data_IF_282282308030
#
_entry.id   IF_282282308030
#
_cell.length_a   1.000
_cell.length_b   1.000
_cell.length_c   1.000
_cell.angle_alpha   90.00
_cell.angle_beta   90.00
_cell.angle_gamma   90.00
#
_symmetry.space_group_name_H-M   'P 1'
#
loop_
_entity.id
_entity.type
_entity.pdbx_description
1 polymer ?
#
# COMPACT_ATOMS: atom_id res chain seq x y z
N UNK A 1 8.30 -70.92 -13.30
CA UNK A 1 7.54 -71.87 -14.43
C UNK A 1 6.12 -71.31 -13.18
N UNK A 2 5.20 -70.48 -14.00
CA UNK A 2 3.89 -70.25 -13.72
C UNK A 2 3.62 -69.09 -12.16
N UNK A 3 3.24 -68.53 -11.86
CA UNK A 3 1.74 -67.31 -12.88
C UNK A 3 0.65 -66.95 -12.26
N UNK A 4 0.95 -65.75 -12.29
CA UNK A 4 -0.56 -65.20 -12.58
C UNK A 4 -0.48 -63.70 -12.25
N UNK A 5 -0.88 -62.99 -13.29
CA UNK A 5 -0.53 -61.65 -13.43
C UNK A 5 -2.51 -60.80 -12.88
N UNK A 6 -2.09 -59.76 -12.73
CA UNK A 6 -2.34 -57.89 -13.37
C UNK A 6 -4.10 -58.23 -13.53
N UNK A 7 -4.61 -57.32 -13.37
CA UNK A 7 -4.18 -55.90 -14.01
C UNK A 7 -5.36 -54.51 -13.46
N UNK A 8 -4.33 -53.22 -13.48
CA UNK A 8 -5.70 -51.98 -13.86
C UNK A 8 -4.89 -50.89 -12.84
N UNK A 9 -4.17 -50.08 -13.11
CA UNK A 9 -4.03 -48.76 -14.05
C UNK A 9 -4.63 -47.43 -13.21
N UNK A 10 -4.54 -46.89 -12.35
CA UNK A 10 -4.09 -45.54 -12.69
C UNK A 10 -3.13 -44.34 -11.85
N UNK A 11 -1.94 -43.98 -12.65
CA UNK A 11 -1.25 -42.73 -11.95
C UNK A 11 -2.06 -41.65 -12.14
N UNK A 12 -2.19 -41.51 -11.04
CA UNK A 12 -2.41 -39.86 -11.39
C UNK A 12 -1.51 -38.81 -11.36
N UNK A 13 -0.97 -37.92 -11.79
CA UNK A 13 -0.03 -37.42 -12.27
C UNK A 13 -0.33 -36.41 -10.74
N UNK A 14 1.09 -36.54 -9.64
CA UNK A 14 1.06 -35.72 -9.00
C UNK A 14 1.88 -34.03 -9.28
N UNK A 15 0.39 -33.93 -9.24
CA UNK A 15 0.77 -32.01 -9.33
C UNK A 15 1.54 -31.20 -8.52
N UNK A 16 2.67 -31.63 -8.67
CA UNK A 16 3.81 -30.65 -7.50
C UNK A 16 3.51 -29.63 -7.96
N UNK A 17 2.62 -28.54 -7.11
CA UNK A 17 2.04 -27.17 -7.36
C UNK A 17 3.50 -26.80 -6.78
N UNK A 18 4.46 -26.35 -7.95
CA UNK A 18 5.43 -24.93 -7.88
C UNK A 18 4.57 -24.10 -7.36
N UNK A 19 4.16 -24.01 -5.81
CA UNK A 19 4.12 -22.40 -5.48
C UNK A 19 4.60 -21.52 -5.76
N UNK A 20 4.97 -20.73 -7.06
CA UNK A 20 5.82 -19.35 -7.08
C UNK A 20 5.64 -18.59 -6.17
N UNK A 21 6.61 -18.99 -4.89
CA UNK A 21 6.78 -17.85 -4.02
C UNK A 21 6.94 -15.99 -4.62
N UNK A 22 5.49 -15.58 -5.41
CA UNK A 22 5.95 -14.29 -5.72
C UNK A 22 6.74 -13.23 -4.42
N UNK A 23 7.61 -12.78 -4.56
CA UNK A 23 8.25 -12.07 -2.99
C UNK A 23 7.71 -10.78 -3.84
N UNK A 24 7.55 -10.08 -2.42
CA UNK A 24 7.32 -8.69 -2.48
C UNK A 24 8.69 -7.94 -2.77
N UNK A 25 8.76 -6.80 -3.35
CA UNK A 25 9.22 -5.78 -3.61
C UNK A 25 9.17 -5.01 -2.50
N UNK A 26 8.07 -4.64 -2.35
CA UNK A 26 7.75 -3.57 -0.90
C UNK A 26 6.05 -3.86 -0.44
N UNK A 27 6.77 -3.94 1.23
CA UNK A 27 5.64 -4.61 2.09
C UNK A 27 5.46 -3.67 3.05
N UNK A 28 4.13 -3.65 3.21
CA UNK A 28 3.75 -2.90 4.42
C UNK A 28 3.32 -3.53 5.94
N UNK A 29 3.95 -3.81 6.84
CA UNK A 29 3.86 -4.44 7.88
C UNK A 29 2.76 -3.59 8.85
N UNK A 30 1.82 -4.20 9.56
CA UNK A 30 1.16 -3.15 10.55
C UNK A 30 1.31 -4.15 12.16
N UNK A 31 1.80 -3.60 13.16
CA UNK A 31 2.12 -4.09 14.47
C UNK A 31 0.84 -4.61 15.19
N UNK A 32 0.68 -5.90 15.52
CA UNK A 32 -0.46 -6.31 16.34
C UNK A 32 -0.73 -5.46 17.58
N UNK A 33 0.58 -4.91 18.46
CA UNK A 33 0.46 -4.77 19.78
C UNK A 33 1.59 -3.99 20.56
N UNK A 34 1.03 -2.87 20.80
CA UNK A 34 2.44 -2.34 21.73
C UNK A 34 1.99 -0.59 21.78
N UNK A 35 1.72 0.27 23.11
CA UNK A 35 1.36 1.58 23.00
C UNK A 35 2.16 2.38 21.85
N UNK A 36 1.60 2.27 20.50
CA UNK A 36 2.38 3.13 19.33
C UNK A 36 1.28 3.80 19.17
N UNK A 37 1.09 5.62 20.02
CA UNK A 37 0.28 6.45 19.59
C UNK A 37 -0.76 6.47 18.51
N UNK A 38 -0.40 6.09 17.27
CA UNK A 38 -1.50 6.31 16.56
C UNK A 38 -2.57 4.76 16.01
N UNK A 39 -2.00 3.60 16.33
CA UNK A 39 -3.25 2.67 16.32
C UNK A 39 -4.35 2.66 16.97
N UNK A 40 -4.22 3.52 18.11
CA UNK A 40 -5.66 4.34 18.84
C UNK A 40 -6.54 5.16 17.72
N UNK A 41 -5.48 5.61 16.80
CA UNK A 41 -6.10 6.46 15.54
C UNK A 41 -7.02 6.43 14.80
N UNK A 42 -6.54 5.78 13.97
CA UNK A 42 -7.26 4.72 12.82
C UNK A 42 -8.23 4.22 13.14
N UNK A 43 -7.80 2.97 15.05
CA UNK A 43 -9.02 2.00 14.87
C UNK A 43 -10.28 3.22 15.79
N UNK A 44 -10.29 4.68 16.10
CA UNK A 44 -10.98 5.46 16.49
C UNK A 44 -12.07 5.71 15.28
N UNK A 45 -11.19 6.34 14.13
CA UNK A 45 -11.83 6.90 13.27
C UNK A 45 -12.89 5.59 12.74
N UNK A 46 -12.30 4.63 12.26
CA UNK A 46 -12.95 3.32 12.04
C UNK A 46 -14.08 3.15 12.50
N UNK A 47 -14.31 2.98 13.86
CA UNK A 47 -15.25 3.32 14.99
C UNK A 47 -16.27 4.53 15.21
N UNK A 48 -15.76 5.72 14.71
CA UNK A 48 -16.86 6.72 14.59
C UNK A 48 -17.48 6.47 13.48
N UNK A 49 -16.65 6.12 11.91
CA UNK A 49 -17.46 5.99 10.68
C UNK A 49 -19.10 5.18 11.02
N UNK A 50 -18.14 3.58 11.62
CA UNK A 50 -19.20 2.51 12.11
C UNK A 50 -20.30 3.46 12.91
N UNK A 51 -20.20 3.74 13.88
CA UNK A 51 -21.44 4.30 14.65
C UNK A 51 -22.20 5.49 13.52
N UNK A 52 -21.34 6.17 12.76
CA UNK A 52 -22.50 6.88 11.91
C UNK A 52 -23.31 6.29 10.90
N UNK A 53 -22.60 5.09 10.08
CA UNK A 53 -23.26 4.72 9.26
C UNK A 53 -24.58 3.40 9.73
N UNK A 54 -24.06 3.52 10.83
CA UNK A 54 -25.22 2.37 12.07
C UNK A 54 -26.47 3.54 11.94
N UNK A 55 -26.05 4.47 12.05
CA UNK A 55 -27.35 5.46 13.05
C UNK A 55 -27.61 5.77 11.51
N UNK A 56 -27.30 5.84 10.18
CA UNK A 56 -28.19 5.87 9.23
C UNK A 56 -28.74 4.66 8.64
N UNK A 57 -28.97 3.23 9.33
CA UNK A 57 -29.53 2.00 8.80
C UNK A 57 -30.89 2.78 9.00
N UNK A 58 -31.65 2.16 7.93
CA UNK A 58 -32.72 1.90 7.81
C UNK A 58 -33.44 0.35 8.29
N UNK A 59 -33.92 -0.03 9.64
CA UNK A 59 -33.87 -1.59 10.11
C UNK A 59 -35.41 -2.21 8.96
N UNK A 60 -35.20 -3.26 8.85
CA UNK A 60 -36.68 -3.30 7.77
C UNK A 60 -37.49 -3.78 9.19
N UNK A 61 -38.79 -3.42 8.25
CA UNK A 61 -39.89 -4.58 8.68
C UNK A 61 -40.24 -5.61 8.93
N UNK A 62 -40.45 -6.04 10.11
CA UNK A 62 -40.45 -7.52 10.81
C UNK A 62 -42.17 -8.08 11.26
N UNK A 63 -42.02 -8.81 10.19
CA UNK A 63 -44.13 -9.47 10.51
C UNK A 63 -43.55 -10.90 10.84
N UNK A 64 -44.63 -11.79 11.02
CA UNK A 64 -44.85 -12.73 11.25
C UNK A 64 -45.77 -13.43 11.88
N UNK A 65 -45.94 -14.65 11.69
CA UNK A 65 -47.48 -15.34 13.01
C UNK A 65 -47.15 -16.02 14.03
N UNK A 66 -47.55 -16.20 15.00
CA UNK A 66 -47.74 -16.60 16.15
C UNK A 66 -48.81 -16.89 16.98
N UNK A 67 -49.03 -18.20 17.55
CA UNK A 67 -50.29 -19.16 18.14
C UNK A 67 -50.18 -18.89 19.31
N UNK A 68 -51.92 -17.92 19.70
CA UNK A 68 -52.14 -17.55 21.13
C UNK A 68 -53.01 -18.82 21.42
N UNK A 69 -52.94 -19.29 22.94
CA UNK A 69 -53.20 -20.17 23.26
C UNK A 69 -55.16 -19.93 23.70
N UNK A 70 -56.31 -20.25 23.29
CA UNK A 70 -57.43 -19.96 22.93
C UNK A 70 -57.78 -18.98 22.22
N UNK A 71 -56.88 -18.40 21.08
CA UNK A 71 -57.21 -17.29 19.86
C UNK A 71 -57.11 -18.04 18.60
N UNK A 72 -55.81 -18.56 18.87
CA UNK A 72 -55.51 -19.43 17.10
C UNK A 72 -54.17 -18.64 16.81
N UNK A 73 -53.85 -18.62 15.18
CA UNK A 73 -53.35 -17.75 14.66
C UNK A 73 -53.13 -16.73 14.62
N UNK A 74 -52.12 -15.84 14.84
CA UNK A 74 -52.32 -14.38 15.30
C UNK A 74 -51.38 -13.62 14.27
N UNK A 75 -51.33 -12.72 13.16
CA UNK A 75 -50.45 -12.02 12.35
C UNK A 75 -49.83 -10.65 13.21
N UNK A 76 -48.64 -10.63 13.31
CA UNK A 76 -48.17 -9.46 13.97
C UNK A 76 -47.21 -8.70 12.74
N UNK A 77 -46.88 -7.24 13.19
CA UNK A 77 -46.06 -6.55 12.07
C UNK A 77 -45.52 -5.34 13.38
N UNK A 78 -43.83 -5.18 13.44
CA UNK A 78 -43.32 -4.33 13.77
C UNK A 78 -42.71 -3.79 12.32
N UNK A 79 -43.14 -2.57 12.59
CA UNK A 79 -42.72 -1.42 12.04
C UNK A 79 -42.16 -0.22 12.38
N UNK A 80 -41.59 0.60 11.17
CA UNK A 80 -40.81 1.85 11.36
C UNK A 80 -40.00 2.00 12.41
N UNK A 81 -38.86 0.74 12.01
CA UNK A 81 -37.76 1.01 13.08
C UNK A 81 -37.36 2.11 13.29
N UNK A 82 -36.95 2.34 14.34
CA UNK A 82 -35.64 4.35 14.10
C UNK A 82 -34.92 3.81 15.49
N UNK A 83 -33.45 4.33 14.71
CA UNK A 83 -32.43 3.80 15.64
C UNK A 83 -32.17 5.22 16.56
N UNK A 84 -32.62 5.22 17.78
CA UNK A 84 -32.60 6.95 18.80
C UNK A 84 -30.96 7.09 18.74
N UNK A 85 -30.33 5.89 19.41
CA UNK A 85 -28.97 6.28 19.90
C UNK A 85 -28.32 4.38 19.79
N UNK A 86 -26.93 4.66 19.29
CA UNK A 86 -26.18 3.67 19.36
C UNK A 86 -24.79 4.06 19.34
N UNK A 87 -23.94 3.35 20.50
CA UNK A 87 -22.54 3.51 20.63
C UNK A 87 -21.97 2.42 21.09
N UNK A 88 -20.32 2.07 20.69
CA UNK A 88 -19.68 1.08 20.82
C UNK A 88 -18.35 1.38 21.30
N UNK A 89 -18.40 2.02 23.26
CA UNK A 89 -17.74 2.52 24.03
C UNK A 89 -16.49 1.51 23.68
N UNK A 90 -16.48 0.32 23.82
CA UNK A 90 -14.65 -0.83 23.78
C UNK A 90 -15.42 -1.49 22.63
N UNK A 91 -14.43 -1.03 21.46
CA UNK A 91 -13.74 -1.62 20.76
C UNK A 91 -12.76 -2.02 20.57
N UNK A 92 -12.05 -3.08 19.88
CA UNK A 92 -10.63 -3.73 19.98
C UNK A 92 -10.63 -4.48 18.53
N UNK A 93 -9.21 -4.18 17.82
CA UNK A 93 -9.22 -5.19 16.77
C UNK A 93 -7.76 -6.03 17.10
N UNK A 94 -7.86 -7.23 16.78
CA UNK A 94 -7.19 -8.45 17.18
C UNK A 94 -6.55 -9.60 16.09
N UNK A 95 -5.03 -9.40 16.04
CA UNK A 95 -5.35 -10.56 14.51
C UNK A 95 -5.39 -11.77 14.98
N UNK A 96 -5.85 -12.68 13.68
CA UNK A 96 -6.24 -13.91 14.33
C UNK A 96 -5.28 -14.83 12.69
N UNK A 97 -4.38 -15.32 13.61
CA UNK A 97 -3.12 -15.89 12.74
C UNK A 97 -3.98 -17.20 11.70
N UNK A 98 -3.47 -16.87 10.01
CA UNK A 98 -3.82 -17.37 8.71
C UNK A 98 -5.86 -17.36 8.94
N UNK A 99 -6.20 -16.27 9.28
CA UNK A 99 -7.82 -15.64 9.29
C UNK A 99 -7.89 -14.05 8.84
N UNK A 100 -7.27 -13.80 9.79
CA UNK A 100 -6.97 -12.08 9.50
C UNK A 100 -6.93 -11.16 10.40
N UNK A 101 -7.96 -10.50 10.51
CA UNK A 101 -8.49 -9.57 11.91
C UNK A 101 -9.59 -10.25 12.29
N UNK A 102 -9.93 -9.58 13.95
CA UNK A 102 -11.19 -10.02 14.58
C UNK A 102 -11.21 -8.62 15.08
N UNK A 103 -12.37 -8.37 14.88
CA UNK A 103 -13.18 -7.10 15.54
C UNK A 103 -13.82 -7.36 16.90
N UNK A 104 -13.72 -7.08 18.04
CA UNK A 104 -14.32 -7.53 19.21
C UNK A 104 -15.13 -5.84 19.88
N UNK A 105 -16.22 -6.09 19.88
CA UNK A 105 -17.09 -4.75 20.71
C UNK A 105 -17.68 -5.34 21.91
N UNK A 106 -17.82 -4.68 23.50
CA UNK A 106 -17.83 -4.66 24.60
C UNK A 106 -19.37 -3.79 24.91
N UNK A 107 -19.85 -3.73 25.46
CA UNK A 107 -20.66 -3.05 26.48
C UNK A 107 -21.57 -2.01 25.04
N UNK A 108 -21.84 -2.69 24.31
CA UNK A 108 -22.45 -1.65 23.27
C UNK A 108 -23.84 -1.54 23.91
N UNK A 109 -24.59 -0.36 23.50
CA UNK A 109 -25.94 0.23 23.57
C UNK A 109 -26.68 0.53 22.48
N UNK A 110 -27.57 -0.10 22.79
CA UNK A 110 -28.63 0.76 21.04
C UNK A 110 -30.14 0.99 22.19
N UNK A 111 -30.84 2.29 21.79
CA UNK A 111 -32.11 2.21 21.91
C UNK A 111 -33.08 2.60 20.41
N UNK A 112 -33.89 1.65 20.39
CA UNK A 112 -34.82 1.87 19.04
C UNK A 112 -36.09 1.71 19.46
N UNK A 113 -36.98 2.83 18.84
CA UNK A 113 -38.04 3.20 18.45
C UNK A 113 -39.25 1.92 17.42
N UNK A 114 -40.11 1.95 17.56
CA UNK A 114 -41.24 1.12 16.38
C UNK A 114 -42.58 1.34 16.93
N UNK A 115 -43.12 1.17 15.62
CA UNK A 115 -44.64 0.81 15.79
C UNK A 115 -44.74 -1.04 15.91
N UNK A 116 -45.79 -1.21 16.38
CA UNK A 116 -45.76 -2.95 16.43
C UNK A 116 -48.05 -3.21 16.49
N UNK A 117 -48.33 -3.85 15.68
CA UNK A 117 -49.37 -4.24 15.10
C UNK A 117 -49.94 -5.72 15.07
N UNK A 118 -51.01 -5.84 15.75
CA UNK A 118 -51.17 -7.34 16.18
C UNK A 118 -52.78 -7.43 15.22
N UNK A 119 -52.71 -7.95 14.08
CA UNK A 119 -53.78 -8.19 12.85
C UNK A 119 -55.39 -8.06 14.17
N UNK A 120 -56.27 -7.45 13.53
CA UNK A 120 -57.71 -6.88 14.22
C UNK A 120 -57.58 -7.18 15.81
N UNK A 121 -56.80 -6.45 16.40
CA UNK A 121 -56.51 -7.17 17.86
C UNK A 121 -55.99 -5.68 18.36
N UNK A 122 -54.89 -4.86 18.43
CA UNK A 122 -54.34 -3.74 18.85
C UNK A 122 -53.19 -3.75 18.17
N UNK A 123 -52.69 -2.13 18.55
CA UNK A 123 -51.45 -1.51 17.99
C UNK A 123 -51.29 -0.47 19.30
N UNK A 124 -49.52 0.16 18.58
CA UNK A 124 -49.16 1.03 19.45
C UNK A 124 -47.57 1.31 18.99
N UNK A 125 -47.04 1.77 19.79
CA UNK A 125 -45.56 2.18 19.95
C UNK A 125 -44.77 1.85 21.10
N UNK A 126 -43.80 1.15 20.66
CA UNK A 126 -42.64 0.86 21.88
C UNK A 126 -41.11 1.15 21.46
N UNK A 127 -40.48 1.08 22.77
CA UNK A 127 -39.36 1.45 22.66
C UNK A 127 -38.45 0.40 23.36
N UNK A 128 -37.05 -0.08 22.97
CA UNK A 128 -36.04 -1.14 22.70
C UNK A 128 -35.09 -0.82 22.83
N UNK A 129 -34.41 -0.55 24.85
CA UNK A 129 -33.88 -0.23 25.06
C UNK A 129 -32.58 -1.76 25.25
N UNK A 130 -31.41 -1.71 24.40
CA UNK A 130 -30.57 -2.66 24.03
C UNK A 130 -29.24 -2.34 25.10
N UNK A 131 -29.05 -2.78 25.99
CA UNK A 131 -27.93 -3.06 27.10
C UNK A 131 -26.78 -4.39 26.67
N UNK A 132 -25.30 -3.79 27.17
CA UNK A 132 -24.56 -4.57 27.53
C UNK A 132 -24.47 -5.92 26.23
N UNK A 133 -24.17 -5.27 24.86
CA UNK A 133 -24.54 -6.31 24.09
C UNK A 133 -22.32 -6.50 23.35
N UNK A 134 -22.49 -7.39 23.41
CA UNK A 134 -21.05 -7.75 22.53
C UNK A 134 -21.02 -8.56 21.14
N UNK A 135 -20.29 -7.65 20.49
CA UNK A 135 -20.74 -8.34 19.73
C UNK A 135 -18.59 -8.79 18.74
N UNK A 136 -18.60 -10.23 18.37
CA UNK A 136 -17.38 -10.35 17.77
C UNK A 136 -17.13 -10.85 16.23
N UNK A 137 -16.35 -10.52 15.62
CA UNK A 137 -16.40 -9.89 13.97
C UNK A 137 -14.98 -11.03 13.54
N UNK A 138 -15.37 -11.71 12.64
CA UNK A 138 -13.62 -12.13 11.56
C UNK A 138 -14.28 -12.28 11.01
N UNK A 139 -13.16 -10.54 10.38
CA UNK A 139 -12.74 -10.26 9.04
C UNK A 139 -11.85 -11.40 8.28
N UNK A 140 -12.06 -11.75 7.35
CA UNK A 140 -11.16 -12.40 6.05
C UNK A 140 -10.67 -11.27 5.02
N UNK A 141 -9.34 -11.50 5.42
CA UNK A 141 -9.02 -10.68 4.18
C UNK A 141 -8.15 -11.24 3.17
N UNK A 142 -8.27 -10.80 1.97
CA UNK A 142 -8.18 -11.32 1.06
C UNK A 142 -7.48 -10.65 -0.56
N UNK A 143 -7.16 -10.82 -1.84
CA UNK A 143 -7.02 -10.47 -2.72
C UNK A 143 -7.48 -10.80 -4.23
N UNK A 144 -7.64 -9.96 -4.63
CA UNK A 144 -8.47 -10.33 -5.86
C UNK A 144 -7.41 -10.61 -7.27
N UNK A 145 -7.96 -10.87 -8.55
CA UNK A 145 -7.00 -11.06 -9.45
C UNK A 145 -6.77 -9.85 -10.18
N UNK A 146 -7.07 -8.74 -9.59
CA UNK A 146 -6.51 -7.14 -10.36
C UNK A 146 -5.15 -6.88 -9.27
N UNK A 147 -5.40 -7.22 -8.07
CA UNK A 147 -4.42 -7.42 -6.83
C UNK A 147 -4.42 -6.20 -6.23
N UNK A 148 -6.49 -6.25 -6.36
CA UNK A 148 -6.88 -5.11 -5.14
C UNK A 148 -7.17 -5.89 -3.75
N UNK A 149 -7.47 -5.28 -2.93
CA UNK A 149 -7.75 -6.29 -1.04
C UNK A 149 -8.93 -6.31 -1.10
N UNK A 150 -9.42 -7.25 -0.83
CA UNK A 150 -10.55 -7.91 -0.44
C UNK A 150 -10.89 -8.08 1.23
N UNK A 151 -12.36 -7.80 1.62
CA UNK A 151 -12.43 -8.41 2.88
C UNK A 151 -13.56 -8.69 3.07
N UNK A 152 -13.86 -10.43 3.61
CA UNK A 152 -15.82 -10.50 3.63
C UNK A 152 -15.34 -10.77 5.50
N UNK A 153 -16.19 -11.11 5.65
CA UNK A 153 -16.92 -11.99 7.22
C UNK A 153 -16.60 -13.39 7.51
N UNK A 154 -15.62 -13.91 7.72
CA UNK A 154 -15.76 -15.41 8.10
C UNK A 154 -16.82 -16.01 9.10
N UNK A 155 -16.72 -15.23 10.15
CA UNK A 155 -17.65 -15.37 11.36
C UNK A 155 -18.18 -14.39 11.91
N UNK A 156 -19.24 -14.13 12.68
CA UNK A 156 -19.88 -13.55 13.33
C UNK A 156 -20.81 -13.44 14.66
N UNK A 157 -20.81 -13.37 15.58
CA UNK A 157 -21.80 -13.69 16.92
C UNK A 157 -22.09 -12.32 17.54
N UNK A 158 -22.91 -12.59 18.56
CA UNK A 158 -23.97 -11.10 19.26
C UNK A 158 -24.09 -11.90 20.06
N UNK A 159 -23.58 -11.31 21.45
CA UNK A 159 -24.24 -11.91 22.57
C UNK A 159 -24.93 -10.58 23.34
N UNK A 160 -26.66 -10.46 23.39
CA UNK A 160 -27.44 -9.12 23.89
C UNK A 160 -27.66 -10.30 25.58
N UNK A 161 -26.88 -9.04 26.60
CA UNK A 161 -27.24 -9.54 27.66
C UNK A 161 -27.90 -8.76 28.58
N UNK A 162 -28.90 -7.69 28.38
CA UNK A 162 -30.13 -7.03 28.54
C UNK A 162 -31.17 -6.19 27.79
N UNK A 163 -32.48 -6.67 27.37
CA UNK A 163 -32.98 -5.96 26.54
C UNK A 163 -34.21 -5.62 27.75
N UNK A 164 -34.48 -4.50 27.42
CA UNK A 164 -35.33 -3.95 27.74
C UNK A 164 -36.63 -2.84 27.14
N UNK A 165 -37.83 -3.40 26.75
CA UNK A 165 -38.46 -3.11 25.98
C UNK A 165 -39.58 -2.82 26.96
N UNK A 166 -40.12 -1.28 26.16
CA UNK A 166 -41.76 -0.65 26.57
C UNK A 166 -42.99 -0.76 25.55
N UNK A 167 -43.47 -0.88 25.89
CA UNK A 167 -44.93 -0.86 24.85
C UNK A 167 -46.05 -0.46 25.29
N UNK A 168 -46.18 0.98 24.46
CA UNK A 168 -47.58 1.36 24.83
C UNK A 168 -48.74 0.55 24.51
N UNK A 169 -49.85 0.61 25.52
CA UNK A 169 -50.83 -0.11 25.66
C UNK A 169 -51.17 -1.39 26.70
N UNK A 170 -52.18 -1.88 26.33
CA UNK A 170 -52.63 -2.92 27.33
C UNK A 170 -51.75 -4.11 27.84
N UNK A 171 -51.05 -4.54 26.34
CA UNK A 171 -50.77 -5.94 26.17
C UNK A 171 -48.67 -5.74 26.31
N UNK A 172 -48.70 -5.72 27.95
CA UNK A 172 -46.80 -5.93 28.69
C UNK A 172 -46.37 -7.37 28.49
N UNK A 173 -46.51 -7.96 27.99
CA UNK A 173 -46.23 -9.28 27.28
C UNK A 173 -45.70 -9.68 26.14
N UNK A 174 -46.16 -8.65 25.46
CA UNK A 174 -45.13 -9.00 23.90
C UNK A 174 -43.32 -9.47 24.10
N UNK A 175 -42.72 -10.65 24.39
CA UNK A 175 -41.50 -10.71 24.50
C UNK A 175 -41.30 -10.89 23.53
N UNK A 176 -40.27 -9.69 23.20
CA UNK A 176 -39.42 -8.98 21.56
C UNK A 176 -39.35 -10.39 20.74
N UNK A 177 -40.11 -10.56 19.94
CA UNK A 177 -39.50 -11.41 18.73
C UNK A 177 -39.52 -10.98 17.37
N UNK A 178 -38.37 -11.04 17.12
CA UNK A 178 -36.99 -11.45 16.97
C UNK A 178 -36.65 -10.28 17.07
N UNK A 179 -35.21 -10.03 18.02
CA UNK A 179 -34.25 -8.80 18.04
C UNK A 179 -33.64 -8.86 16.91
N UNK A 180 -33.02 -8.15 16.57
CA UNK A 180 -32.21 -7.61 15.45
C UNK A 180 -31.26 -8.13 14.74
N UNK A 181 -31.17 -9.01 13.97
CA UNK A 181 -30.03 -9.88 13.59
C UNK A 181 -28.63 -9.29 13.36
N UNK A 182 -28.25 -8.26 14.65
CA UNK A 182 -26.92 -7.58 14.37
C UNK A 182 -25.96 -7.77 13.57
N UNK A 183 -25.48 -9.53 13.48
CA UNK A 183 -24.49 -9.75 12.99
C UNK A 183 -24.88 -9.82 11.12
N UNK A 184 -25.99 -10.20 10.58
CA UNK A 184 -26.84 -9.66 9.43
C UNK A 184 -26.37 -8.18 8.94
N UNK A 185 -26.51 -7.46 9.80
CA UNK A 185 -26.52 -6.15 9.42
C UNK A 185 -24.75 -6.19 9.39
N UNK A 186 -23.94 -6.37 10.09
CA UNK A 186 -22.53 -6.55 9.84
C UNK A 186 -21.98 -7.41 8.69
N UNK A 187 -22.67 -8.44 8.20
CA UNK A 187 -21.97 -8.83 6.94
C UNK A 187 -22.69 -8.23 5.96
N UNK A 188 -23.80 -7.95 5.68
CA UNK A 188 -24.45 -6.66 5.02
C UNK A 188 -23.15 -5.84 4.52
N UNK A 189 -22.76 -4.33 5.87
CA UNK A 189 -21.95 -3.29 5.66
C UNK A 189 -20.92 -4.19 5.34
N UNK A 190 -20.35 -5.33 5.73
CA UNK A 190 -18.58 -5.44 5.33
C UNK A 190 -19.14 -5.62 3.57
N UNK A 191 -19.96 -6.27 3.18
CA UNK A 191 -20.23 -6.51 1.65
C UNK A 191 -20.81 -4.96 0.81
N UNK A 192 -21.25 -4.37 1.32
CA UNK A 192 -21.83 -2.76 0.85
C UNK A 192 -21.01 -1.89 0.77
N UNK A 193 -19.95 -1.90 1.99
CA UNK A 193 -19.46 -0.75 2.55
C UNK A 193 -17.90 -0.78 1.96
N UNK A 194 -17.44 -1.73 3.18
CA UNK A 194 -15.77 -1.76 3.33
C UNK A 194 -15.57 -2.36 2.06
N UNK A 195 -16.32 -3.57 1.52
CA UNK A 195 -15.46 -4.31 0.59
C UNK A 195 -15.09 -3.26 -1.11
N UNK A 196 -16.66 -2.40 -1.27
CA UNK A 196 -16.24 -1.30 -2.12
C UNK A 196 -15.45 -0.30 -1.96
N UNK A 197 -15.52 -0.02 -0.67
CA UNK A 197 -14.21 0.94 -0.40
C UNK A 197 -12.79 0.34 -0.62
N UNK A 198 -12.41 -0.94 -0.32
CA UNK A 198 -11.14 -1.58 -0.44
C UNK A 198 -11.23 -1.33 -2.27
N UNK A 199 -11.70 -1.30 -2.31
CA UNK A 199 -11.86 -1.84 -3.91
C UNK A 199 -11.19 -0.21 -4.75
N UNK A 200 -11.78 0.52 -4.32
CA UNK A 200 -10.94 2.38 -4.86
C UNK A 200 -9.91 2.30 -4.40
N UNK A 201 -9.22 1.50 -3.33
CA UNK A 201 -7.66 1.47 -3.49
C UNK A 201 -6.51 1.67 -4.31
N UNK A 202 -5.47 2.76 -5.09
CA UNK A 202 -5.41 2.30 -6.10
C UNK A 202 -3.98 1.14 -5.92
N UNK A 203 -4.04 0.35 -7.19
CA UNK A 203 -2.94 -0.02 -7.21
C UNK A 203 -2.08 -0.29 -8.07
N UNK A 204 -2.29 1.21 -9.28
CA UNK A 204 -1.53 2.18 -9.60
C UNK A 204 -1.21 3.43 -9.11
N UNK A 205 0.03 4.03 -9.49
CA UNK A 205 -0.04 5.56 -8.24
C UNK A 205 0.53 6.06 -9.57
N UNK A 206 0.48 7.17 -9.86
CA UNK A 206 1.52 7.90 -10.92
C UNK A 206 2.17 8.50 -10.04
N UNK A 207 3.65 8.91 -10.11
CA UNK A 207 4.84 10.10 -9.28
C UNK A 207 4.76 11.26 -10.42
N UNK A 208 4.80 11.02 -11.67
CA UNK A 208 5.20 12.51 -12.64
C UNK A 208 4.89 12.09 -13.56
N UNK A 209 5.32 13.64 -14.73
CA UNK A 209 4.78 13.04 -16.05
C UNK A 209 5.90 11.75 -16.93
N UNK A 210 6.43 10.93 -16.34
CA UNK A 210 7.77 10.43 -16.64
C UNK A 210 6.94 8.69 -15.63
N UNK A 211 7.45 8.46 -14.90
CA UNK A 211 7.06 7.28 -14.13
C UNK A 211 5.66 6.90 -13.64
N UNK A 212 4.80 6.05 -13.07
CA UNK A 212 4.39 5.42 -12.21
C UNK A 212 4.80 4.33 -11.22
N UNK A 213 4.35 3.96 -9.84
CA UNK A 213 4.37 2.68 -9.49
C UNK A 213 2.76 1.66 -9.34
N UNK A 214 3.20 0.84 -9.48
CA UNK A 214 2.68 -0.58 -9.26
C UNK A 214 2.28 -1.41 -7.61
N UNK A 215 1.38 -1.29 -7.07
CA UNK A 215 1.23 -1.54 -6.19
C UNK A 215 0.26 -2.73 -5.81
N UNK A 216 -0.36 -3.47 -6.82
CA UNK A 216 -0.98 -4.56 -6.58
C UNK A 216 -0.68 -5.82 -5.65
N UNK A 217 -1.11 -6.07 -5.60
CA UNK A 217 -1.17 -6.92 -4.03
C UNK A 217 -0.56 -8.02 -4.85
N UNK A 218 0.75 -9.20 -4.14
CA UNK A 218 1.15 -10.04 -4.59
C UNK A 218 0.94 -11.27 -4.50
N UNK A 219 0.20 -11.24 -3.37
CA UNK A 219 -0.64 -12.31 -2.35
C UNK A 219 -1.59 -11.55 -1.34
N UNK A 220 -3.00 -12.20 -1.02
CA UNK A 220 -3.71 -12.08 0.52
C UNK A 220 -2.54 -11.13 1.44
N UNK A 221 -3.05 -10.48 2.30
CA UNK A 221 -2.82 -10.01 3.38
C UNK A 221 -2.42 -11.28 4.60
N UNK A 222 -1.20 -10.84 4.83
CA UNK A 222 -1.37 -12.36 6.27
C UNK A 222 -1.17 -12.03 7.01
N UNK A 223 -2.01 -12.44 8.36
CA UNK A 223 -1.91 -11.78 9.68
C UNK A 223 -1.02 -13.66 10.28
N UNK A 224 -0.50 -12.61 11.14
CA UNK A 224 0.24 -13.72 12.30
C UNK A 224 -0.19 -13.14 13.73
N UNK A 225 0.40 -13.94 14.92
CA UNK A 225 0.16 -13.30 16.13
C UNK A 225 0.37 -11.98 16.75
N UNK A 226 1.46 -11.96 15.64
CA UNK A 226 2.36 -9.71 16.06
C UNK A 226 1.94 -8.74 14.85
N UNK A 227 1.91 -9.32 13.50
CA UNK A 227 1.85 -8.48 12.37
C UNK A 227 0.52 -8.93 11.75
N UNK A 228 0.51 -7.91 10.77
CA UNK A 228 -0.60 -7.78 9.72
C UNK A 228 0.02 -7.48 8.49
N UNK A 229 0.91 -8.33 7.40
CA UNK A 229 1.42 -8.29 6.67
C UNK A 229 0.99 -8.07 5.23
N UNK A 230 1.38 -7.10 4.24
CA UNK A 230 0.72 -6.56 2.92
C UNK A 230 1.40 -6.47 2.16
N UNK A 231 1.74 -7.48 1.73
CA UNK A 231 3.05 -7.66 0.32
C UNK A 231 2.38 -6.90 -1.18
N UNK A 232 3.09 -6.25 -1.25
CA UNK A 232 3.12 -5.35 -2.69
C UNK A 232 4.05 -5.38 -3.70
N UNK A 233 3.69 -5.15 -4.96
CA UNK A 233 4.16 -5.39 -5.90
C UNK A 233 5.44 -4.44 -6.12
N UNK A 234 5.07 -3.03 -5.58
CA UNK A 234 6.44 -2.16 -5.70
C UNK A 234 7.47 -1.87 -6.89
N UNK A 235 6.65 -2.50 -7.86
CA UNK A 235 7.26 -2.16 -9.24
C UNK A 235 7.01 -0.51 -9.72
N UNK A 236 8.48 0.05 -10.43
CA UNK A 236 8.15 1.47 -11.62
C UNK A 236 8.02 0.70 -12.40
N UNK A 237 7.14 1.57 -13.30
CA UNK A 237 7.18 1.95 -14.75
C UNK A 237 7.24 2.93 -15.50
N UNK A 238 7.96 2.65 -16.60
CA UNK A 238 7.46 4.00 -17.42
C UNK A 238 5.97 4.69 -18.30
N UNK A 239 5.99 5.67 -18.17
CA UNK A 239 4.49 6.13 -18.65
C UNK A 239 4.64 6.01 -20.21
N UNK A 240 5.52 6.24 -20.65
CA UNK A 240 6.15 6.51 -22.40
C UNK A 240 6.22 5.12 -23.06
N UNK A 241 6.95 3.92 -22.36
CA UNK A 241 6.37 2.54 -22.47
C UNK A 241 6.77 1.74 -21.06
N UNK A 242 5.32 0.79 -20.73
CA UNK A 242 5.28 -0.55 -20.00
C UNK A 242 6.59 -1.37 -20.61
N UNK A 243 7.23 -2.14 -19.90
CA UNK A 243 8.31 -3.24 -20.27
C UNK A 243 8.14 -3.94 -18.30
N UNK A 244 8.36 -5.13 -19.24
CA UNK A 244 8.47 -6.66 -18.21
C UNK A 244 10.44 -6.16 -17.52
N UNK A 245 10.71 -6.50 -16.07
CA UNK A 245 11.41 -6.36 -15.24
C UNK A 245 12.19 -7.70 -15.34
N UNK A 246 13.62 -7.47 -15.86
CA UNK A 246 14.17 -8.75 -16.21
C UNK A 246 14.98 -9.62 -15.28
N UNK A 247 14.32 -8.91 -13.78
CA UNK A 247 15.10 -9.42 -12.67
C UNK A 247 14.09 -9.90 -11.58
N UNK A 248 14.42 -10.15 -10.44
CA UNK A 248 13.41 -10.43 -9.53
C UNK A 248 13.57 -9.78 -8.09
N UNK A 249 12.49 -9.60 -7.29
CA UNK A 249 13.09 -9.22 -5.86
C UNK A 249 13.20 -10.39 -4.71
N UNK A 250 14.04 -10.33 -4.01
CA UNK A 250 14.54 -11.14 -2.97
C UNK A 250 13.75 -10.81 -1.97
N UNK A 251 13.15 -11.67 -1.07
CA UNK A 251 12.44 -11.97 -0.12
C UNK A 251 12.97 -10.41 1.12
N UNK A 252 12.32 -9.90 1.44
CA UNK A 252 12.28 -8.77 2.62
C UNK A 252 12.21 -9.06 3.91
N UNK A 253 13.54 -9.02 5.00
CA UNK A 253 13.43 -9.18 6.33
C UNK A 253 13.05 -8.08 7.11
N UNK A 254 12.16 -8.59 7.81
CA UNK A 254 11.74 -7.17 9.10
C UNK A 254 12.20 -7.36 9.97
N UNK A 255 12.72 -6.71 11.07
CA UNK A 255 13.33 -6.26 12.43
C UNK A 255 11.89 -7.22 13.02
N UNK A 256 12.35 -8.04 14.59
CA UNK A 256 11.73 -8.65 15.22
C UNK A 256 10.62 -7.28 16.01
N UNK A 257 11.58 -6.34 15.76
CA UNK A 257 10.70 -5.12 16.52
C UNK A 257 9.17 -5.21 16.22
N UNK A 258 8.39 -4.33 17.27
CA UNK A 258 6.90 -4.07 16.78
C UNK A 258 6.67 -3.02 17.58
N UNK A 259 7.89 -1.92 18.03
CA UNK A 259 7.92 -0.67 18.51
C UNK A 259 6.83 0.27 17.79
N UNK A 260 6.91 0.30 16.34
CA UNK A 260 6.00 1.25 15.85
C UNK A 260 4.76 0.39 14.97
N UNK A 261 3.60 1.01 14.57
CA UNK A 261 2.52 0.70 13.92
C UNK A 261 2.58 0.11 12.64
N UNK A 262 3.42 0.75 12.31
CA UNK A 262 3.47 0.80 10.73
C UNK A 262 5.17 0.24 10.03
N UNK A 263 5.61 -0.67 9.77
CA UNK A 263 6.99 -1.12 8.87
C UNK A 263 6.68 -0.74 7.24
N UNK A 264 7.53 -0.36 7.07
CA UNK A 264 7.58 -0.34 5.18
C UNK A 264 9.23 -1.24 4.94
N UNK A 265 8.61 -2.19 4.18
CA UNK A 265 10.06 -2.50 3.68
C UNK A 265 10.36 -2.58 2.47
N UNK A 266 11.60 -2.06 1.42
CA UNK A 266 11.75 -1.60 0.19
C UNK A 266 12.77 -2.32 -0.02
N UNK A 267 12.71 -3.31 -1.39
CA UNK A 267 13.97 -3.80 -1.63
C UNK A 267 14.79 -2.86 -2.61
N UNK A 268 15.80 -4.03 -2.70
CA UNK A 268 16.80 -3.02 -3.83
C UNK A 268 16.19 -2.70 -5.26
N UNK A 269 15.13 -4.24 -5.33
CA UNK A 269 14.37 -3.94 -6.99
C UNK A 269 13.06 -3.08 -6.49
N UNK A 270 12.66 -2.70 -5.75
CA UNK A 270 11.88 -1.47 -6.09
C UNK A 270 12.50 0.02 -6.46
N UNK A 271 13.84 -0.23 -5.62
CA UNK A 271 14.66 1.28 -6.25
C UNK A 271 15.48 1.20 -7.47
N UNK A 272 15.56 0.02 -7.83
CA UNK A 272 16.14 -0.33 -9.36
C UNK A 272 15.04 -0.36 -10.33
N UNK A 273 13.80 -1.10 -10.35
CA UNK A 273 12.62 -0.19 -11.15
C UNK A 273 12.78 1.38 -11.43
N UNK A 274 12.59 1.95 -10.09
CA UNK A 274 12.50 3.58 -10.54
C UNK A 274 13.99 3.69 -11.72
N UNK A 275 15.31 3.35 -11.02
CA UNK A 275 16.36 3.58 -11.94
C UNK A 275 16.19 3.60 -13.80
N UNK A 276 15.49 2.26 -14.15
CA UNK A 276 14.78 1.41 -15.29
C UNK A 276 14.01 2.76 -15.67
N UNK A 277 13.11 2.63 -14.84
CA UNK A 277 11.52 3.65 -15.50
C UNK A 277 12.41 4.64 -15.79
N UNK A 278 12.91 5.89 -15.41
CA UNK A 278 13.23 7.16 -15.46
C UNK A 278 14.68 7.07 -16.28
N UNK A 279 15.26 6.17 -16.49
CA UNK A 279 16.19 5.90 -17.65
C UNK A 279 15.87 5.46 -18.94
N UNK A 280 14.67 4.56 -18.97
CA UNK A 280 13.76 4.39 -20.35
C UNK A 280 13.23 5.01 -20.84
N UNK A 281 12.28 6.36 -20.12
CA UNK A 281 11.88 7.20 -20.43
C UNK A 281 12.87 8.48 -20.82
N UNK A 282 13.81 8.29 -20.77
CA UNK A 282 15.13 9.65 -21.32
C UNK A 282 15.14 10.50 -20.44
N UNK A 283 14.74 10.50 -19.35
CA UNK A 283 15.15 11.51 -18.17
C UNK A 283 15.69 11.62 -17.29
N UNK A 284 16.85 10.85 -17.71
CA UNK A 284 18.52 11.14 -16.92
C UNK A 284 19.48 11.71 -17.82
N UNK A 285 19.17 13.14 -17.93
CA UNK A 285 19.65 13.89 -18.91
C UNK A 285 19.85 15.08 -18.27
N UNK A 286 20.76 15.64 -17.85
CA UNK A 286 21.05 17.13 -17.00
C UNK A 286 22.02 17.88 -18.25
N UNK A 287 21.99 18.84 -18.25
CA UNK A 287 22.68 20.16 -18.73
C UNK A 287 23.41 21.15 -18.08
N UNK A 288 24.88 21.02 -18.14
CA UNK A 288 25.45 22.43 -17.30
C UNK A 288 25.92 23.33 -17.77
N UNK A 289 25.34 25.07 -18.00
CA UNK A 289 26.11 26.15 -18.33
C UNK A 289 26.74 26.28 -17.37
N UNK A 290 27.37 27.65 -18.08
CA UNK A 290 28.32 28.76 -17.38
C UNK A 290 27.29 29.84 -16.50
N UNK A 291 26.05 29.87 -16.82
CA UNK A 291 25.06 30.56 -15.54
C UNK A 291 24.54 29.87 -14.64
N UNK A 292 25.14 28.59 -14.43
CA UNK A 292 24.64 27.90 -13.05
C UNK A 292 25.91 28.00 -12.19
N UNK A 293 27.24 28.39 -12.95
CA UNK A 293 27.91 28.25 -11.52
C UNK A 293 28.26 29.62 -11.07
N UNK A 294 27.83 29.40 -9.96
CA UNK A 294 27.87 30.75 -8.90
C UNK A 294 28.69 31.82 -8.83
N UNK A 295 28.19 33.15 -8.77
CA UNK A 295 28.82 34.29 -8.90
C UNK A 295 30.43 34.51 -8.45
N UNK A 296 30.29 33.75 -6.94
CA UNK A 296 31.73 33.83 -6.16
C UNK A 296 32.78 33.04 -6.30
N UNK A 297 32.70 32.05 -7.27
CA UNK A 297 33.35 31.31 -7.73
C UNK A 297 34.40 31.47 -9.27
N UNK A 298 35.75 31.97 -8.92
CA UNK A 298 36.47 32.21 -10.25
C UNK A 298 36.85 31.39 -11.24
N UNK A 299 36.12 30.30 -11.04
CA UNK A 299 35.82 29.05 -12.10
C UNK A 299 34.72 29.22 -13.32
N UNK A 300 35.33 29.37 -14.28
CA UNK A 300 34.09 29.76 -15.47
C UNK A 300 33.54 28.36 -16.25
N UNK A 301 32.74 28.21 -16.81
CA UNK A 301 32.65 27.10 -17.82
C UNK A 301 32.87 27.87 -19.54
N UNK A 302 34.04 28.18 -19.94
CA UNK A 302 34.59 28.44 -21.11
C UNK A 302 35.96 28.09 -21.51
N UNK A 303 35.95 27.52 -22.83
CA UNK A 303 37.72 27.78 -23.60
C UNK A 303 38.67 28.38 -22.75
N UNK A 304 38.64 29.19 -22.47
CA UNK A 304 39.56 29.85 -21.77
C UNK A 304 39.75 29.45 -20.59
N UNK A 305 39.26 29.36 -19.50
CA UNK A 305 39.52 28.88 -18.28
C UNK A 305 40.06 27.20 -18.32
N UNK A 306 39.12 26.51 -19.19
CA UNK A 306 39.54 25.25 -19.43
C UNK A 306 40.92 24.76 -20.33
N UNK A 307 41.29 25.81 -20.88
CA UNK A 307 42.74 25.65 -21.89
C UNK A 307 43.86 25.24 -20.67
N UNK A 308 43.74 25.61 -19.65
CA UNK A 308 44.35 25.68 -18.56
C UNK A 308 45.25 24.16 -18.49
N UNK A 309 43.71 22.81 -18.66
CA UNK A 309 44.01 21.98 -18.73
C UNK A 309 44.02 21.26 -20.42
N UNK A 310 43.25 21.39 -21.23
CA UNK A 310 43.58 21.51 -22.26
C UNK A 310 43.89 22.24 -23.53
N UNK A 311 44.81 22.82 -23.37
CA UNK A 311 45.57 24.09 -24.63
C UNK A 311 44.99 23.99 -25.83
N UNK A 312 44.29 22.76 -25.89
CA UNK A 312 43.86 22.85 -27.89
C UNK A 312 42.57 23.64 -28.06
N UNK A 313 42.16 23.82 -26.66
CA UNK A 313 40.32 24.07 -26.27
C UNK A 313 40.82 25.94 -27.26
N UNK A 314 41.57 26.31 -26.71
CA UNK A 314 41.35 28.51 -26.93
C UNK A 314 41.66 28.03 -28.36
N UNK A 315 43.16 27.58 -28.94
CA UNK A 315 43.54 27.50 -30.25
C UNK A 315 42.11 27.01 -31.03
N UNK A 316 41.17 26.28 -30.57
CA UNK A 316 40.41 25.65 -31.76
C UNK A 316 39.15 26.52 -32.02
N UNK A 317 38.77 27.06 -30.40
CA UNK A 317 37.64 27.96 -29.70
C UNK A 317 38.07 29.27 -28.62
N UNK A 318 38.66 29.76 -29.51
CA UNK A 318 38.70 30.90 -28.53
C UNK A 318 37.81 31.58 -27.87
N UNK A 319 37.61 32.17 -26.54
CA UNK A 319 36.75 32.68 -25.80
C UNK A 319 35.29 32.23 -25.96
N UNK A 320 34.93 30.92 -25.68
CA UNK A 320 33.74 30.65 -26.38
C UNK A 320 33.07 29.58 -24.65
N UNK A 321 32.13 30.11 -24.35
CA UNK A 321 31.25 29.22 -23.30
C UNK A 321 31.50 27.72 -24.17
N UNK A 322 31.06 27.02 -22.59
CA UNK A 322 30.74 25.32 -22.96
C UNK A 322 29.64 25.43 -22.62
N UNK A 323 29.15 23.86 -23.21
CA UNK A 323 28.31 23.29 -21.73
C UNK A 323 28.22 21.95 -21.69
N UNK A 324 28.46 21.11 -20.71
CA UNK A 324 28.26 19.81 -20.58
C UNK A 324 26.72 19.33 -20.17
N UNK A 325 26.83 18.32 -21.03
CA UNK A 325 25.89 17.22 -20.84
C UNK A 325 25.89 16.34 -20.54
N UNK A 326 25.32 16.19 -19.17
CA UNK A 326 25.32 14.34 -18.41
C UNK A 326 24.13 14.03 -18.69
N UNK A 327 24.46 12.22 -18.82
CA UNK A 327 23.36 11.67 -19.39
C UNK A 327 23.84 10.08 -18.77
N UNK A 328 22.47 9.51 -18.48
CA UNK A 328 22.77 8.05 -17.78
C UNK A 328 22.87 7.01 -18.88
N UNK A 329 24.31 6.49 -19.31
CA UNK A 329 24.08 5.36 -20.63
C UNK A 329 22.93 3.57 -20.26
N UNK A 330 23.26 3.61 -19.18
CA UNK A 330 22.32 2.61 -18.06
C UNK A 330 21.89 3.04 -16.94
N UNK A 331 20.69 2.51 -16.57
CA UNK A 331 19.85 2.53 -15.65
C UNK A 331 20.82 2.54 -14.56
N UNK A 332 20.90 3.38 -13.22
CA UNK A 332 21.66 3.38 -12.29
C UNK A 332 21.19 1.98 -11.04
N UNK A 333 22.38 1.14 -10.83
CA UNK A 333 22.10 -0.11 -9.99
C UNK A 333 22.11 0.33 -8.50
N UNK A 334 21.15 -0.11 -7.67
CA UNK A 334 21.14 -0.07 -6.21
C UNK A 334 21.15 -1.10 -5.37
N UNK A 335 22.07 -1.42 -4.61
CA UNK A 335 22.09 -2.39 -3.59
C UNK A 335 21.81 -1.96 -2.01
N UNK A 336 21.02 -2.75 -1.48
CA UNK A 336 20.67 -2.89 -0.24
C UNK A 336 21.26 -3.54 0.80
N UNK A 337 22.45 -3.80 1.45
CA UNK A 337 23.22 -4.70 2.21
C UNK A 337 23.22 -4.61 3.55
N UNK A 338 23.90 -5.45 4.49
CA UNK A 338 24.23 -5.01 5.47
C UNK A 338 25.11 -4.11 5.95
N UNK A 339 25.58 -3.60 5.22
CA UNK A 339 26.80 -2.31 5.20
C UNK A 339 26.14 -0.96 4.76
N UNK A 340 24.70 -1.18 4.39
CA UNK A 340 24.10 0.18 3.90
C UNK A 340 23.61 -0.09 2.46
N UNK A 341 23.27 1.05 1.97
CA UNK A 341 22.99 1.35 0.66
C UNK A 341 24.17 1.52 0.23
N UNK A 342 24.01 1.62 -1.19
CA UNK A 342 25.38 1.39 -2.84
C UNK A 342 24.83 1.92 -3.83
N UNK A 343 24.93 3.02 -4.26
CA UNK A 343 24.72 3.32 -5.11
C UNK A 343 25.64 3.34 -6.48
N UNK A 344 25.11 2.41 -7.76
CA UNK A 344 26.46 2.76 -8.39
C UNK A 344 25.81 3.09 -10.16
N UNK A 345 26.13 4.74 -10.36
CA UNK A 345 25.15 5.49 -11.34
C UNK A 345 26.90 5.15 -12.48
N UNK A 346 25.93 5.10 -12.88
CA UNK A 346 27.81 6.03 -14.91
C UNK A 346 26.94 6.66 -15.43
N UNK A 347 27.65 7.92 -15.86
CA UNK A 347 27.46 8.94 -16.66
C UNK A 347 28.41 9.29 -17.23
N UNK A 348 27.92 9.68 -18.43
CA UNK A 348 28.75 10.04 -19.69
C UNK A 348 28.44 11.86 -19.68
N UNK A 349 29.35 12.54 -19.52
CA UNK A 349 29.58 13.77 -19.72
C UNK A 349 30.43 14.15 -20.97
N UNK A 350 29.38 14.86 -21.43
CA UNK A 350 29.22 15.26 -23.35
C UNK A 350 29.96 16.95 -22.90
N UNK A 351 30.91 17.53 -23.38
CA UNK A 351 31.59 18.57 -23.29
C UNK A 351 31.15 18.95 -24.72
N UNK A 352 30.76 20.57 -24.46
CA UNK A 352 30.55 21.00 -25.98
C UNK A 352 31.02 23.05 -25.92
N UNK A 353 31.06 23.42 -27.45
CA UNK A 353 31.66 24.70 -27.50
C UNK A 353 30.23 25.47 -27.96
N UNK A 354 29.99 26.28 -27.42
CA UNK A 354 28.82 26.97 -27.75
C UNK A 354 29.67 28.08 -29.07
N UNK A 355 29.14 27.98 -30.21
CA UNK A 355 29.52 28.87 -31.60
C UNK A 355 28.68 30.15 -32.00
N UNK A 356 29.54 31.18 -32.08
CA UNK A 356 28.74 32.26 -32.51
C UNK A 356 27.25 32.19 -33.56
N UNK A 357 26.93 30.94 -33.45
CA UNK A 357 26.10 30.92 -34.39
C UNK A 357 24.55 29.90 -33.18
N UNK A 358 25.03 29.91 -32.18
CA UNK A 358 24.23 29.39 -31.11
C UNK A 358 24.45 27.23 -31.75
N UNK A 359 25.44 27.43 -32.74
CA UNK A 359 25.78 25.32 -32.85
C UNK A 359 26.57 24.75 -31.68
N UNK A 360 26.25 23.76 -31.43
CA UNK A 360 26.91 23.01 -30.46
C UNK A 360 28.03 22.39 -31.54
N UNK A 361 29.37 22.66 -30.84
CA UNK A 361 30.45 21.71 -31.53
C UNK A 361 31.01 20.61 -30.25
N UNK A 362 30.88 19.80 -30.88
CA UNK A 362 31.53 18.38 -29.88
C UNK A 362 33.09 18.75 -29.44
N UNK A 363 33.50 18.66 -28.11
CA UNK A 363 35.07 18.76 -27.85
C UNK A 363 35.91 17.35 -27.14
N UNK A 364 34.79 16.84 -26.37
CA UNK A 364 35.09 15.65 -25.74
C UNK A 364 34.14 14.57 -25.18
N UNK A 365 33.76 13.14 -24.44
CA UNK A 365 33.23 12.95 -23.91
C UNK A 365 33.74 12.02 -22.89
N UNK A 366 33.33 12.45 -22.16
CA UNK A 366 33.85 11.61 -20.27
C UNK A 366 32.81 10.66 -20.04
N UNK A 367 33.60 9.26 -19.05
CA UNK A 367 32.34 8.58 -18.49
C UNK A 367 33.09 8.75 -17.12
N UNK A 368 32.01 8.85 -16.30
CA UNK A 368 32.58 8.57 -14.99
C UNK A 368 31.85 7.63 -14.11
N UNK A 369 32.48 6.77 -12.97
CA UNK A 369 31.90 5.78 -12.46
C UNK A 369 32.38 5.73 -10.59
N UNK A 370 31.29 5.25 -9.76
CA UNK A 370 31.42 5.01 -8.35
C UNK A 370 31.20 6.37 -7.67
N UNK A 371 29.58 6.00 -7.40
CA UNK A 371 29.68 7.41 -6.38
C UNK A 371 28.85 6.32 -5.02
N UNK A 372 29.82 5.82 -4.67
CA UNK A 372 29.52 4.65 -3.24
C UNK A 372 29.05 5.98 -1.82
N UNK A 373 27.63 6.32 -1.98
CA UNK A 373 26.57 6.85 -0.61
C UNK A 373 26.77 6.19 0.17
N UNK A 374 27.45 5.85 1.48
CA UNK A 374 26.98 5.15 2.73
C UNK A 374 25.99 5.64 3.71
N UNK A 375 24.68 5.93 2.68
CA UNK A 375 23.77 6.30 3.62
C UNK A 375 23.63 5.55 4.98
N UNK A 376 24.13 6.31 5.86
CA UNK A 376 24.14 5.68 7.49
C UNK A 376 22.56 6.29 8.02
N UNK A 377 22.08 5.25 9.03
CA UNK A 377 20.81 6.13 9.84
C UNK A 377 20.89 7.18 9.69
N UNK A 378 19.30 7.64 9.83
CA UNK A 378 18.53 8.88 9.58
C UNK A 378 19.15 10.30 10.53
N UNK A 379 19.86 9.52 11.59
CA UNK A 379 20.66 10.34 12.68
C UNK A 379 21.83 10.74 12.39
N UNK A 380 22.38 10.25 11.36
CA UNK A 380 24.32 11.15 11.22
C UNK A 380 23.79 10.44 9.75
N UNK A 381 23.90 11.85 9.36
CA UNK A 381 23.72 12.31 7.48
C UNK A 381 25.33 13.27 7.58
N UNK A 382 26.04 11.88 7.56
CA UNK A 382 27.86 12.55 6.64
C UNK A 382 27.50 11.76 5.68
N UNK A 383 26.78 12.68 4.13
CA UNK A 383 27.05 11.69 2.92
C UNK A 383 28.48 12.37 2.62
N UNK A 384 29.55 11.38 2.85
CA UNK A 384 30.89 11.70 2.64
C UNK A 384 30.93 10.85 0.53
N UNK A 385 30.78 12.12 -0.25
CA UNK A 385 30.55 11.61 -1.61
C UNK A 385 32.26 11.21 -1.88
N UNK A 386 32.18 9.62 -2.19
CA UNK A 386 33.44 9.20 -2.19
C UNK A 386 34.11 9.63 -3.95
N UNK A 387 35.18 9.68 -4.19
CA UNK A 387 35.69 10.31 -5.43
C UNK A 387 34.98 9.81 -6.34
N UNK A 388 34.79 10.65 -7.40
CA UNK A 388 33.85 10.12 -8.77
C UNK A 388 35.62 10.10 -9.78
N UNK A 389 35.32 8.49 -10.12
CA UNK A 389 36.77 8.40 -11.41
C UNK A 389 35.86 9.00 -12.53
N UNK A 390 36.75 8.90 -13.47
CA UNK A 390 36.35 9.74 -15.07
C UNK A 390 37.37 9.11 -15.88
N UNK A 391 37.08 8.76 -16.71
CA UNK A 391 37.69 8.44 -18.08
C UNK A 391 37.31 9.00 -19.39
N UNK A 392 38.27 9.28 -20.27
CA UNK A 392 38.22 9.49 -21.71
C UNK A 392 37.52 8.60 -22.18
N UNK A 393 36.18 8.85 -22.75
CA UNK A 393 35.97 7.95 -23.92
C UNK A 393 36.50 8.35 -25.33
N UNK A 394 36.33 9.33 -25.93
CA UNK A 394 36.43 10.22 -26.82
C UNK A 394 36.82 11.63 -26.86
N UNK A 395 37.35 12.43 -27.73
CA UNK A 395 37.85 13.72 -27.33
C UNK A 395 38.34 13.87 -29.67
N UNK A 396 37.23 15.22 -29.56
CA UNK A 396 37.81 16.19 -31.02
C UNK A 396 38.92 17.06 -30.62
N UNK A 397 39.15 17.31 -29.59
CA UNK A 397 39.96 18.40 -29.24
C UNK A 397 41.38 17.63 -28.71
N UNK A 398 41.83 16.78 -29.50
CA UNK A 398 43.32 16.19 -29.21
C UNK A 398 43.45 15.29 -27.61
N UNK A 399 44.58 14.99 -27.30
CA UNK A 399 44.69 13.81 -26.12
C UNK A 399 44.72 14.84 -24.93
N UNK A 400 44.43 14.59 -23.74
CA UNK A 400 44.41 15.26 -22.59
C UNK A 400 44.57 14.32 -21.20
N UNK A 401 44.77 14.26 -20.11
CA UNK A 401 44.74 14.00 -19.23
C UNK A 401 43.49 14.05 -18.19
N UNK A 402 43.01 13.06 -17.96
CA UNK A 402 41.83 13.23 -17.55
C UNK A 402 42.02 13.21 -15.82
N UNK A 403 42.84 12.90 -15.26
CA UNK A 403 43.36 12.79 -13.72
C UNK A 403 44.66 13.30 -13.82
N UNK A 404 44.57 14.49 -12.20
CA UNK A 404 46.15 14.91 -11.78
C UNK A 404 45.68 14.70 -10.90
N UNK A 405 46.73 13.76 -10.12
CA UNK A 405 47.26 13.04 -8.47
C UNK A 405 46.28 13.75 -7.15
#
# INVERSE_FOLDING_TARGET
YRGSQSPGSSRAPLWIGIHCVRNSSFTRRLSGGGDAPSAPAAHQQGIAVLEQELAQLKLPDISGDFRIRHVGKVHYEISSLDLRSFHLPYSRISLVPSVGLQVSISNAFAEVDGNWRVKLRDHGSFDLKVENVYIKINLQLGSDASGKPTADTSDCSTRISKVRVHFSGKFGYLRCLPCPQVCQIVVKSVRSELQPYLRTLPVTARIDARAGIDYSLVAPPTATAQSLDVDLKGEFFSLAHRSAVPFAPLPLAFPPDHDRMVYFGASSYFFNTAGRAYHSAGALVFEITDSMIPKGVEFHLNTTTFSAFIPQLERMYPDMLMKLRLSAPSAPFLDIGPEGLSLRPVVDIQAYAILPNSSLAPLFLLTGWELLLPLGQPSQRRSSLRRMRLSLKHSDVGTFQVSYP
#
